data_IF_932989293315
#
_entry.id   IF_932989293315
#
_cell.length_a   1.000
_cell.length_b   1.000
_cell.length_c   1.000
_cell.angle_alpha   90.00
_cell.angle_beta   90.00
_cell.angle_gamma   90.00
#
_symmetry.space_group_name_H-M   'P 1'
#
loop_
_entity.id
_entity.type
_entity.pdbx_description
1 polymer ?
#
# COMPACT_ATOMS: atom_id res chain seq x y z
N UNK A 1 8.55 62.14 48.07
CA UNK A 1 8.44 62.45 46.60
C UNK A 1 8.35 60.22 46.34
N UNK A 2 7.82 60.03 46.52
CA UNK A 2 8.14 58.27 45.36
C UNK A 2 6.93 58.33 44.19
N UNK A 3 7.71 57.94 43.46
CA UNK A 3 7.14 57.71 42.06
C UNK A 3 6.72 56.08 41.67
N UNK A 4 5.34 55.85 41.42
CA UNK A 4 4.72 54.41 41.46
C UNK A 4 5.06 54.60 39.81
N UNK A 5 5.45 53.30 39.70
CA UNK A 5 5.98 53.21 37.75
C UNK A 5 4.94 52.08 37.48
N UNK A 6 4.36 52.41 36.76
CA UNK A 6 2.94 51.43 36.16
C UNK A 6 3.93 51.11 34.63
N UNK A 7 4.05 49.81 34.78
CA UNK A 7 4.69 48.99 34.07
C UNK A 7 2.83 48.07 33.16
N UNK A 8 3.21 48.49 31.77
CA UNK A 8 2.25 47.89 30.71
C UNK A 8 2.97 46.31 30.33
N UNK A 9 1.92 45.87 30.43
CA UNK A 9 2.35 44.48 29.88
C UNK A 9 1.01 44.40 28.42
N UNK A 10 2.10 43.86 27.06
CA UNK A 10 1.85 43.45 25.79
C UNK A 10 1.13 42.13 25.98
N UNK A 11 -0.56 42.55 25.30
CA UNK A 11 -1.44 41.16 25.31
C UNK A 11 -0.76 40.46 24.04
N UNK A 12 -0.36 39.33 24.16
CA UNK A 12 0.49 38.54 23.09
C UNK A 12 -0.76 37.25 22.87
N UNK A 13 -1.35 38.10 21.37
CA UNK A 13 -2.56 36.70 20.93
C UNK A 13 -1.88 35.95 20.52
N UNK A 14 -1.96 34.63 21.17
CA UNK A 14 -1.12 33.38 20.92
C UNK A 14 -2.84 32.87 20.06
N UNK A 15 -2.42 33.09 18.39
CA UNK A 15 -3.73 32.19 17.60
C UNK A 15 -3.45 30.72 18.13
N UNK A 16 -4.36 29.86 18.93
CA UNK A 16 -4.35 28.59 18.48
C UNK A 16 -4.82 27.89 17.52
N UNK A 17 -3.93 27.69 16.97
CA UNK A 17 -4.07 26.17 15.68
C UNK A 17 -5.31 25.03 17.01
N UNK A 18 -6.55 25.35 16.77
CA UNK A 18 -7.24 24.14 17.32
C UNK A 18 -6.77 22.95 15.80
N UNK A 19 -5.84 22.00 16.45
CA UNK A 19 -5.94 20.70 16.64
C UNK A 19 -7.35 20.33 16.64
N UNK A 20 -8.46 19.93 15.83
CA UNK A 20 -9.71 19.19 15.93
C UNK A 20 -9.06 17.66 15.77
N UNK A 21 -9.52 17.13 17.00
CA UNK A 21 -9.02 15.53 17.42
C UNK A 21 -9.55 14.91 16.27
N UNK A 22 -9.40 13.57 15.36
CA UNK A 22 -10.09 13.02 14.87
C UNK A 22 -11.37 12.99 15.51
N UNK A 23 -12.21 12.75 14.20
CA UNK A 23 -13.74 12.87 14.63
C UNK A 23 -14.01 11.29 14.98
N UNK A 24 -14.58 10.84 16.20
CA UNK A 24 -15.17 9.82 15.93
C UNK A 24 -15.53 9.02 14.85
N UNK A 25 -15.50 7.78 14.73
CA UNK A 25 -15.98 7.42 13.69
C UNK A 25 -17.41 6.25 13.39
N UNK A 26 -17.94 5.68 12.81
CA UNK A 26 -19.21 4.60 12.91
C UNK A 26 -18.55 3.19 12.19
N UNK A 27 -18.75 2.51 12.08
CA UNK A 27 -17.97 1.07 12.34
C UNK A 27 -19.08 0.21 11.79
N UNK A 28 -19.07 -0.53 10.77
CA UNK A 28 -20.33 -1.75 10.48
C UNK A 28 -19.36 -2.58 10.23
N UNK A 29 -19.47 -3.67 10.46
CA UNK A 29 -18.84 -5.37 10.83
C UNK A 29 -19.95 -5.86 8.87
N UNK A 30 -18.92 -5.78 7.78
CA UNK A 30 -19.56 -6.32 6.73
C UNK A 30 -19.85 -7.78 6.37
N UNK A 31 -18.62 -8.12 7.12
CA UNK A 31 -18.24 -10.16 6.93
C UNK A 31 -17.02 -9.90 7.97
N UNK A 32 -17.10 -11.21 8.84
CA UNK A 32 -16.60 -11.60 9.82
C UNK A 32 -15.70 -12.86 9.29
N UNK A 33 -15.00 -13.31 10.21
CA UNK A 33 -13.92 -14.87 10.22
C UNK A 33 -13.61 -14.82 8.27
N UNK A 34 -12.55 -13.52 8.27
CA UNK A 34 -11.74 -13.63 7.12
C UNK A 34 -10.29 -14.26 7.54
N UNK A 35 -9.91 -15.58 7.03
CA UNK A 35 -8.45 -15.37 7.25
C UNK A 35 -7.25 -14.71 6.62
N UNK A 36 -6.74 -13.95 7.08
CA UNK A 36 -5.99 -12.56 6.78
C UNK A 36 -6.86 -12.21 5.25
N UNK A 37 -7.12 -11.54 5.03
CA UNK A 37 -7.91 -10.81 3.91
C UNK A 37 -6.87 -9.88 3.79
N UNK A 38 -6.36 -9.69 2.56
CA UNK A 38 -5.06 -8.81 1.95
C UNK A 38 -5.19 -7.85 1.24
N UNK A 39 -6.16 -8.11 0.39
CA UNK A 39 -7.02 -7.22 -0.69
C UNK A 39 -8.76 -6.95 -1.27
N UNK A 40 -9.19 -6.07 -1.48
CA UNK A 40 -10.45 -6.11 -1.81
C UNK A 40 -10.88 -5.33 -2.91
N UNK A 41 -11.80 -5.67 -4.17
CA UNK A 41 -11.46 -5.22 -5.57
C UNK A 41 -13.26 -4.64 -5.35
N UNK A 42 -13.60 -3.42 -5.74
CA UNK A 42 -15.23 -3.22 -6.11
C UNK A 42 -15.46 -3.44 -7.57
N UNK A 43 -16.97 -4.77 -7.33
CA UNK A 43 -17.34 -4.82 -8.68
C UNK A 43 -18.18 -3.47 -9.14
N UNK A 44 -18.35 -3.33 -10.57
CA UNK A 44 -19.25 -2.10 -11.02
C UNK A 44 -20.58 -2.60 -10.62
N UNK A 45 -21.71 -1.56 -10.84
CA UNK A 45 -23.15 -1.93 -10.83
C UNK A 45 -23.62 -2.33 -9.70
N UNK A 46 -22.84 -2.17 -8.34
CA UNK A 46 -23.46 -2.79 -7.22
C UNK A 46 -23.05 -4.45 -7.10
N UNK A 47 -22.52 -5.01 -7.61
CA UNK A 47 -22.35 -6.23 -7.93
C UNK A 47 -21.21 -6.50 -6.59
N UNK A 48 -21.00 -5.69 -5.78
CA UNK A 48 -20.44 -6.28 -3.84
C UNK A 48 -18.82 -6.21 -4.43
N UNK A 49 -17.80 -6.91 -4.00
CA UNK A 49 -16.30 -6.89 -4.31
C UNK A 49 -15.97 -8.34 -3.79
N UNK A 50 -14.94 -8.49 -4.94
CA UNK A 50 -13.63 -9.59 -4.62
C UNK A 50 -12.89 -9.55 -3.41
N UNK A 51 -12.83 -10.00 -2.44
CA UNK A 51 -11.61 -10.36 -1.31
C UNK A 51 -10.30 -11.41 -1.68
N UNK A 52 -9.34 -11.04 -1.86
CA UNK A 52 -8.09 -12.20 -1.51
C UNK A 52 -7.87 -12.70 -0.12
N UNK A 53 -7.87 -13.53 0.37
CA UNK A 53 -7.37 -14.16 1.58
C UNK A 53 -6.12 -14.66 1.26
N UNK A 54 -4.57 -15.03 2.11
CA UNK A 54 -3.32 -14.66 2.26
C UNK A 54 -3.46 -16.12 1.61
N UNK A 55 -3.77 -17.09 2.41
CA UNK A 55 -3.78 -18.38 2.17
C UNK A 55 -3.97 -19.02 0.77
N UNK A 56 -4.47 -18.17 -0.02
CA UNK A 56 -4.39 -18.88 -1.48
C UNK A 56 -5.82 -18.60 -1.98
N UNK A 57 -7.35 -17.74 -1.26
CA UNK A 57 -8.46 -18.16 -1.89
C UNK A 57 -8.82 -16.43 -2.35
N UNK A 58 -9.68 -16.58 -3.47
CA UNK A 58 -10.47 -15.88 -4.15
C UNK A 58 -12.05 -15.76 -3.77
N UNK A 59 -12.46 -14.79 -2.86
CA UNK A 59 -13.80 -14.74 -2.68
C UNK A 59 -14.46 -13.49 -3.17
N UNK A 60 -15.61 -13.77 -3.18
CA UNK A 60 -16.33 -12.79 -3.91
C UNK A 60 -17.48 -12.37 -2.68
N UNK A 61 -17.67 -11.44 -2.30
CA UNK A 61 -18.93 -10.78 -0.79
C UNK A 61 -19.89 -9.93 -1.86
N UNK A 62 -21.13 -9.75 -1.29
CA UNK A 62 -22.08 -9.00 -1.93
C UNK A 62 -23.25 -9.03 -0.83
N UNK A 63 -23.45 -8.20 0.13
CA UNK A 63 -24.73 -7.44 0.74
C UNK A 63 -25.91 -8.25 0.40
N UNK A 64 -26.51 -8.60 1.45
CA UNK A 64 -27.40 -9.47 1.35
C UNK A 64 -26.99 -11.17 0.88
N UNK A 65 -26.15 -11.51 0.39
CA UNK A 65 -25.61 -12.64 -0.18
C UNK A 65 -24.77 -13.34 0.64
N UNK A 66 -23.32 -12.36 1.60
CA UNK A 66 -22.57 -13.19 2.41
C UNK A 66 -21.32 -13.15 1.17
N UNK A 67 -20.56 -14.15 2.02
CA UNK A 67 -19.08 -14.18 1.38
C UNK A 67 -19.23 -15.59 0.51
N UNK A 68 -18.86 -15.47 -0.68
CA UNK A 68 -19.33 -16.89 -1.82
C UNK A 68 -17.66 -17.98 -1.05
N UNK A 69 -18.42 -19.23 -1.74
CA UNK A 69 -17.12 -20.18 -1.90
C UNK A 69 -15.54 -19.92 -2.64
N UNK A 70 -14.61 -20.15 -2.68
CA UNK A 70 -13.64 -19.62 -3.32
C UNK A 70 -14.04 -19.83 -4.80
N UNK A 71 -13.37 -18.86 -5.80
CA UNK A 71 -13.45 -18.86 -6.94
C UNK A 71 -12.81 -20.19 -7.59
N UNK A 72 -12.90 -20.97 -8.77
CA UNK A 72 -12.04 -21.45 -9.42
C UNK A 72 -10.99 -20.93 -10.14
N UNK A 73 -9.77 -21.24 -10.70
CA UNK A 73 -8.63 -20.94 -11.71
C UNK A 73 -7.78 -19.65 -11.10
N UNK A 74 -7.51 -19.66 -9.93
CA UNK A 74 -7.07 -18.59 -8.97
C UNK A 74 -5.42 -19.69 -9.11
N UNK A 75 -4.55 -18.99 -8.96
CA UNK A 75 -2.98 -19.89 -9.31
C UNK A 75 -2.82 -20.41 -7.79
N UNK A 76 -2.17 -21.46 -7.75
CA UNK A 76 -1.00 -21.87 -6.51
C UNK A 76 -0.23 -20.71 -5.70
N UNK A 77 -0.20 -20.79 -4.70
CA UNK A 77 0.77 -19.68 -3.72
C UNK A 77 1.47 -20.36 -3.10
N UNK A 78 2.74 -19.72 -2.96
CA UNK A 78 3.55 -20.15 -1.71
C UNK A 78 3.30 -19.02 -0.11
N UNK A 79 2.07 -19.74 0.54
CA UNK A 79 1.30 -18.91 1.63
C UNK A 79 2.36 -19.21 2.76
N UNK A 80 3.48 -18.69 3.08
CA UNK A 80 4.64 -18.58 4.24
C UNK A 80 4.93 -17.51 4.52
N UNK A 81 5.14 -17.20 5.84
CA UNK A 81 5.69 -15.51 6.47
C UNK A 81 4.22 -14.78 5.96
N UNK A 82 4.97 -13.67 5.30
CA UNK A 82 4.43 -12.82 4.85
C UNK A 82 3.79 -12.84 3.07
N UNK A 83 4.05 -14.13 2.91
CA UNK A 83 3.80 -14.44 1.02
C UNK A 83 2.33 -15.05 1.48
N UNK A 84 1.70 -15.21 0.23
CA UNK A 84 0.76 -16.02 0.04
C UNK A 84 -0.09 -15.50 -1.16
N UNK A 85 -1.79 -15.39 -1.54
CA UNK A 85 -2.09 -14.67 -2.56
C UNK A 85 -2.43 -12.99 -2.05
N UNK A 86 -1.90 -12.12 -3.10
CA UNK A 86 -1.97 -10.53 -2.74
C UNK A 86 -2.69 -9.71 -2.71
N UNK A 87 -2.40 -9.26 -3.84
CA UNK A 87 -3.38 -7.99 -4.39
C UNK A 87 -4.33 -8.82 -5.28
N UNK A 88 -5.33 -8.22 -5.61
CA UNK A 88 -6.69 -7.88 -6.69
C UNK A 88 -6.83 -6.75 -7.02
N UNK A 89 -6.94 -6.65 -8.81
CA UNK A 89 -7.43 -4.95 -9.04
C UNK A 89 -7.90 -5.33 -10.13
N UNK A 90 -8.87 -4.84 -10.21
CA UNK A 90 -9.57 -4.41 -11.66
C UNK A 90 -8.85 -4.22 -12.95
N UNK A 91 -9.12 -4.53 -14.12
CA UNK A 91 -8.15 -3.76 -15.54
C UNK A 91 -9.03 -2.68 -15.58
N UNK A 92 -8.10 -1.64 -16.14
CA UNK A 92 -9.21 0.11 -17.02
C UNK A 92 -10.40 -0.44 -17.38
N UNK A 93 -10.00 -1.51 -18.63
CA UNK A 93 -11.52 -1.63 -19.50
C UNK A 93 -12.10 -3.02 -18.93
N UNK A 94 -12.30 -2.97 -17.54
CA UNK A 94 -13.06 -4.30 -17.04
C UNK A 94 -14.38 -4.34 -17.36
N UNK A 95 -14.94 -3.41 -17.73
CA UNK A 95 -16.47 -3.40 -18.34
C UNK A 95 -16.62 -4.11 -19.57
N UNK A 96 -15.52 -4.25 -20.43
CA UNK A 96 -15.58 -5.00 -21.62
C UNK A 96 -14.82 -6.20 -21.38
N UNK A 97 -13.55 -6.34 -21.00
CA UNK A 97 -12.92 -7.27 -20.79
C UNK A 97 -13.24 -8.37 -19.89
N UNK A 98 -13.72 -7.86 -18.45
CA UNK A 98 -13.31 -8.51 -17.32
C UNK A 98 -12.51 -9.30 -16.96
N UNK A 99 -11.17 -8.64 -17.33
CA UNK A 99 -9.86 -9.06 -16.64
C UNK A 99 -9.39 -8.14 -15.19
N UNK A 100 -9.14 -9.39 -14.08
CA UNK A 100 -8.74 -9.12 -13.04
C UNK A 100 -7.58 -9.81 -13.11
N UNK A 101 -6.46 -8.89 -12.37
CA UNK A 101 -4.87 -9.34 -11.62
C UNK A 101 -5.02 -9.43 -10.13
N UNK A 102 -3.75 -10.71 -10.39
CA UNK A 102 -3.54 -10.79 -9.37
C UNK A 102 -1.78 -11.15 -8.75
N UNK A 103 -1.58 -10.56 -7.81
CA UNK A 103 -0.02 -10.88 -7.26
C UNK A 103 0.03 -12.06 -6.59
N UNK A 104 0.82 -12.23 -6.12
CA UNK A 104 1.23 -13.73 -5.21
C UNK A 104 2.69 -14.12 -4.91
N UNK A 105 3.13 -14.59 -3.78
CA UNK A 105 4.27 -15.03 -3.65
C UNK A 105 4.15 -16.54 -4.21
N UNK A 106 5.31 -16.67 -5.59
CA UNK A 106 5.49 -18.32 -5.96
C UNK A 106 7.10 -18.85 -5.70
N UNK A 107 7.47 -19.68 -5.52
CA UNK A 107 8.25 -20.76 -4.99
C UNK A 107 9.13 -21.08 -6.03
N UNK A 108 10.72 -20.78 -6.22
CA UNK A 108 11.43 -21.28 -6.94
C UNK A 108 12.21 -22.83 -6.60
N UNK A 109 13.16 -22.77 -7.02
CA UNK A 109 13.44 -24.28 -7.38
C UNK A 109 14.34 -24.77 -5.93
N UNK A 110 15.15 -23.46 -5.79
CA UNK A 110 15.70 -24.19 -4.20
C UNK A 110 14.82 -22.86 -2.69
N UNK A 111 13.90 -23.33 -2.68
CA UNK A 111 12.72 -23.14 -2.02
C UNK A 111 12.63 -21.73 -1.27
N UNK A 112 13.32 -20.44 -2.08
CA UNK A 112 13.08 -19.60 -2.04
C UNK A 112 11.83 -18.78 -3.08
N UNK A 113 11.55 -17.82 -2.68
CA UNK A 113 10.44 -17.49 -3.22
C UNK A 113 11.09 -16.21 -3.57
N UNK A 114 9.62 -15.59 -5.10
CA UNK A 114 9.48 -13.87 -5.01
C UNK A 114 7.99 -13.60 -5.52
N UNK A 115 7.93 -12.94 -5.45
CA UNK A 115 6.00 -11.78 -6.35
C UNK A 115 6.13 -12.12 -7.58
N UNK A 116 5.00 -12.86 -7.91
CA UNK A 116 4.73 -13.22 -9.10
C UNK A 116 3.29 -11.87 -9.51
N UNK A 117 3.20 -11.90 -10.58
CA UNK A 117 2.24 -11.36 -11.38
C UNK A 117 1.31 -11.74 -12.37
N UNK A 118 -0.09 -11.56 -12.06
CA UNK A 118 -0.96 -12.49 -13.86
C UNK A 118 -1.79 -11.94 -13.51
N UNK A 119 -2.63 -11.67 -14.87
CA UNK A 119 -4.12 -12.13 -15.01
C UNK A 119 -5.31 -13.29 -15.41
N UNK A 120 -6.29 -13.36 -15.75
CA UNK A 120 -7.13 -13.61 -16.52
C UNK A 120 -8.55 -13.17 -16.28
N UNK A 121 -9.48 -13.85 -16.82
CA UNK A 121 -11.28 -13.11 -16.95
C UNK A 121 -12.06 -13.53 -15.64
N UNK A 122 -12.75 -13.43 -15.29
CA UNK A 122 -13.95 -13.24 -13.93
C UNK A 122 -14.94 -13.20 -15.18
N UNK A 123 -15.43 -14.62 -14.62
CA UNK A 123 -16.76 -14.83 -15.37
C UNK A 123 -18.28 -14.29 -14.65
N UNK A 124 -19.20 -14.38 -15.78
CA UNK A 124 -20.00 -13.56 -15.44
C UNK A 124 -21.32 -13.32 -14.11
N UNK A 125 -21.03 -14.73 -14.00
CA UNK A 125 -21.75 -15.39 -12.86
C UNK A 125 -20.83 -15.14 -11.37
N UNK A 126 -19.47 -14.63 -11.12
CA UNK A 126 -18.34 -14.40 -10.41
C UNK A 126 -18.08 -15.88 -10.22
N UNK A 127 -18.33 -17.44 -10.23
CA UNK A 127 -18.06 -18.14 -10.18
C UNK A 127 -16.26 -18.68 -10.46
N UNK A 128 -15.84 -18.16 -11.15
CA UNK A 128 -14.60 -18.67 -11.23
C UNK A 128 -13.51 -17.19 -12.33
N UNK A 129 -12.10 -17.35 -12.41
CA UNK A 129 -10.91 -16.86 -12.90
C UNK A 129 -10.53 -17.74 -14.22
N UNK A 130 -10.64 -17.50 -15.58
CA UNK A 130 -10.73 -18.35 -16.71
C UNK A 130 -9.05 -17.56 -17.12
N UNK A 131 -8.31 -18.61 -17.73
CA UNK A 131 -7.22 -18.28 -18.85
C UNK A 131 -6.55 -17.69 -17.73
N UNK A 132 -5.78 -17.47 -16.14
CA UNK A 132 -5.43 -16.86 -15.68
C UNK A 132 -3.41 -17.19 -16.25
N UNK A 133 -3.15 -16.75 -16.69
CA UNK A 133 -1.69 -16.32 -16.93
C UNK A 133 -0.54 -15.39 -16.02
N UNK A 134 0.52 -15.90 -15.53
CA UNK A 134 1.93 -14.92 -14.98
C UNK A 134 2.54 -14.62 -16.19
N UNK A 135 2.39 -13.12 -15.65
CA UNK A 135 3.38 -12.02 -17.10
C UNK A 135 4.38 -11.54 -16.83
N UNK A 136 4.33 -11.32 -15.35
CA UNK A 136 6.09 -10.74 -15.01
C UNK A 136 6.26 -11.28 -13.46
N UNK A 137 7.53 -11.64 -13.15
CA UNK A 137 8.10 -11.95 -11.91
C UNK A 137 9.14 -11.80 -11.42
N UNK A 138 9.33 -11.45 -10.26
CA UNK A 138 9.82 -10.74 -9.09
C UNK A 138 11.74 -11.92 -9.41
N UNK A 139 12.78 -11.84 -10.36
CA UNK A 139 13.48 -12.43 -10.00
C UNK A 139 14.94 -11.76 -9.80
N UNK A 140 16.16 -12.17 -9.03
CA UNK A 140 16.43 -13.98 -8.63
C UNK A 140 14.91 -13.73 -7.43
N UNK A 141 14.55 -14.81 -7.26
CA UNK A 141 13.25 -15.60 -5.82
C UNK A 141 14.67 -15.50 -4.28
N UNK A 142 14.01 -14.81 -3.72
CA UNK A 142 15.13 -14.38 -2.69
C UNK A 142 14.43 -14.28 -1.32
N UNK A 143 13.43 -14.42 -1.53
CA UNK A 143 12.70 -14.71 0.33
C UNK A 143 12.42 -15.77 0.46
N UNK A 144 12.57 -15.84 2.10
CA UNK A 144 12.73 -17.15 2.88
C UNK A 144 11.25 -16.58 3.37
N UNK A 145 10.78 -15.72 3.42
CA UNK A 145 9.17 -15.71 4.06
C UNK A 145 8.58 -14.47 3.93
N UNK A 146 9.81 -12.84 3.53
CA UNK A 146 9.64 -11.68 4.31
C UNK A 146 9.39 -10.76 3.03
N UNK A 147 8.99 -9.69 2.69
CA UNK A 147 9.34 -8.29 1.76
C UNK A 147 9.38 -8.51 0.78
N UNK A 148 7.76 -8.96 0.43
CA UNK A 148 6.97 -9.64 -1.14
C UNK A 148 6.62 -8.24 -1.66
N UNK A 149 6.77 -7.17 -1.05
CA UNK A 149 5.68 -5.95 -1.57
C UNK A 149 4.14 -6.70 -1.78
N UNK A 150 4.30 -5.99 -3.33
CA UNK A 150 3.08 -7.44 -4.28
C UNK A 150 1.54 -5.99 -4.75
N UNK A 151 1.55 -4.70 -3.99
CA UNK A 151 0.52 -4.00 -4.70
C UNK A 151 0.59 -3.55 -6.03
N UNK A 152 -0.67 -3.50 -6.71
CA UNK A 152 -0.86 -3.13 -8.16
C UNK A 152 -1.57 -2.16 -8.14
N UNK A 153 -0.85 -1.41 -8.97
CA UNK A 153 -1.79 0.08 -9.17
C UNK A 153 -1.59 0.45 -10.76
N UNK A 154 -3.16 0.60 -11.84
CA UNK A 154 -3.08 1.13 -12.87
C UNK A 154 -2.96 2.53 -12.87
N UNK A 155 -2.31 3.05 -13.71
CA UNK A 155 -2.25 4.66 -13.51
C UNK A 155 -3.64 5.42 -14.58
N UNK A 156 -4.75 4.70 -14.78
CA UNK A 156 -5.15 4.76 -16.21
C UNK A 156 -4.85 5.44 -17.33
N UNK A 157 -3.20 5.30 -17.58
CA UNK A 157 -2.85 6.00 -19.04
C UNK A 157 -2.05 5.06 -19.43
N UNK A 158 -2.85 3.53 -18.88
CA UNK A 158 -2.10 2.46 -20.07
C UNK A 158 -1.26 1.87 -18.87
N UNK A 159 -0.44 2.24 -18.01
CA UNK A 159 0.46 1.78 -17.34
C UNK A 159 -0.09 1.02 -15.64
N UNK A 160 0.96 -0.20 -15.50
CA UNK A 160 0.84 -0.60 -14.44
C UNK A 160 1.55 -0.75 -13.39
N UNK A 161 1.67 0.14 -12.40
CA UNK A 161 3.02 -0.54 -11.56
C UNK A 161 2.31 -1.62 -10.45
N UNK A 162 3.79 -2.16 -10.03
CA UNK A 162 4.21 -3.14 -9.77
C UNK A 162 5.48 -2.54 -8.15
N UNK A 163 4.64 -3.07 -7.10
CA UNK A 163 5.13 -2.54 -5.58
C UNK A 163 6.28 -4.00 -5.11
N UNK A 164 7.56 -3.74 -5.55
CA UNK A 164 8.47 -5.02 -4.85
C UNK A 164 9.60 -4.67 -3.77
N UNK A 165 9.29 -5.80 -2.46
CA UNK A 165 9.99 -5.40 -1.94
C UNK A 165 11.32 -6.39 -2.02
N UNK A 166 12.35 -5.86 -1.19
CA UNK A 166 13.79 -6.67 -1.62
C UNK A 166 14.65 -7.89 -1.08
N UNK A 167 12.92 -8.75 -0.14
CA UNK A 167 12.97 -9.95 -0.16
C UNK A 167 14.02 -10.34 1.45
N UNK A 168 13.90 -9.39 2.33
CA UNK A 168 14.92 -9.11 3.20
C UNK A 168 16.57 -8.96 3.34
N UNK A 169 16.88 -9.15 1.97
CA UNK A 169 18.51 -8.93 0.95
C UNK A 169 18.83 -7.67 1.01
N UNK A 170 18.89 -7.03 2.21
CA UNK A 170 19.04 -5.55 1.76
C UNK A 170 20.05 -4.64 0.99
N UNK A 171 21.23 -4.96 0.29
CA UNK A 171 21.95 -4.28 -0.20
C UNK A 171 21.06 -4.15 -2.10
N UNK A 172 20.33 -5.49 -2.47
CA UNK A 172 19.54 -6.06 -3.61
C UNK A 172 18.47 -4.53 -3.81
N UNK A 173 18.43 -4.01 -2.90
CA UNK A 173 17.43 -2.70 -3.58
C UNK A 173 18.22 -1.52 -4.56
N UNK A 174 19.83 -1.98 -4.19
CA UNK A 174 20.47 -0.78 -4.98
C UNK A 174 20.66 -1.31 -6.51
N UNK A 175 20.45 -2.76 -6.46
CA UNK A 175 20.91 -3.57 -7.45
C UNK A 175 20.06 -3.20 -8.69
N UNK A 176 20.53 -3.11 -9.72
CA UNK A 176 19.67 -2.50 -10.85
C UNK A 176 19.62 -4.05 -11.64
N UNK A 177 20.29 -4.97 -11.79
CA UNK A 177 20.39 -5.79 -12.73
C UNK A 177 19.56 -7.32 -11.66
N UNK A 178 19.24 -7.05 -10.53
CA UNK A 178 17.61 -7.32 -9.95
C UNK A 178 16.55 -6.89 -9.22
N UNK A 179 15.20 -7.37 -9.36
CA UNK A 179 14.43 -6.80 -9.08
C UNK A 179 13.38 -6.84 -7.39
N UNK A 180 14.25 -6.97 -7.01
CA UNK A 180 14.54 -6.21 -5.05
C UNK A 180 14.04 -5.66 -4.70
N UNK A 181 13.19 -4.79 -4.53
CA UNK A 181 13.50 -3.09 -3.59
C UNK A 181 13.45 -1.99 -4.53
N UNK A 182 12.44 -2.69 -5.66
CA UNK A 182 12.32 -1.68 -6.57
C UNK A 182 10.38 -1.32 -7.09
N UNK A 183 10.18 -0.73 -7.37
CA UNK A 183 8.85 -0.04 -7.99
C UNK A 183 8.97 -0.73 -9.43
N UNK A 184 8.17 -1.34 -10.13
CA UNK A 184 8.43 -1.82 -11.62
C UNK A 184 7.12 -1.14 -12.50
N UNK A 185 7.09 -0.50 -13.51
CA UNK A 185 6.59 0.09 -14.26
C UNK A 185 6.43 -0.71 -15.56
N UNK A 186 5.03 -1.36 -15.62
CA UNK A 186 4.60 -2.22 -17.16
C UNK A 186 3.77 -1.62 -17.75
N UNK A 187 3.19 -2.12 -19.57
CA UNK A 187 1.97 -1.18 -19.84
C UNK A 187 0.66 -1.83 -19.27
N UNK A 188 -0.38 -1.60 -19.24
CA UNK A 188 -1.69 -2.36 -18.62
C UNK A 188 -1.88 -3.96 -19.54
N UNK A 189 -1.11 -4.21 -20.47
CA UNK A 189 -0.66 -5.93 -20.91
C UNK A 189 0.28 -6.51 -19.74
N UNK A 190 1.34 -6.27 -19.46
CA UNK A 190 1.99 -6.53 -18.80
C UNK A 190 3.41 -6.52 -19.54
N UNK A 191 3.43 -5.88 -20.71
CA UNK A 191 4.53 -5.71 -21.39
C UNK A 191 5.63 -4.57 -21.12
N UNK A 192 7.03 -4.60 -21.16
CA UNK A 192 8.16 -3.52 -20.63
C UNK A 192 7.65 -2.18 -22.06
N UNK A 193 7.67 -0.85 -21.43
CA UNK A 193 7.54 0.22 -21.61
C UNK A 193 8.52 0.45 -22.82
N UNK A 194 8.75 1.20 -23.87
CA UNK A 194 9.86 1.38 -24.59
C UNK A 194 10.49 2.73 -24.00
N UNK A 195 10.21 3.62 -23.05
CA UNK A 195 10.36 4.42 -22.63
C UNK A 195 10.55 4.69 -21.13
N UNK A 196 10.65 3.09 -20.42
CA UNK A 196 10.93 2.84 -19.14
C UNK A 196 12.62 3.75 -18.64
N UNK A 197 12.82 4.17 -17.77
CA UNK A 197 14.24 4.73 -17.49
C UNK A 197 15.36 4.16 -17.92
N UNK A 198 15.06 2.76 -17.81
CA UNK A 198 16.68 1.75 -17.86
C UNK A 198 16.52 0.73 -18.88
N UNK A 199 16.14 1.29 -20.08
CA UNK A 199 15.64 -0.25 -21.11
C UNK A 199 16.84 0.00 -22.06
N UNK A 200 18.00 1.32 -22.02
CA UNK A 200 19.14 1.27 -22.83
C UNK A 200 20.13 0.45 -22.00
N UNK A 201 20.13 0.72 -20.71
CA UNK A 201 21.13 0.46 -19.95
C UNK A 201 21.57 -1.01 -19.95
N UNK A 202 22.88 -1.69 -20.28
CA UNK A 202 23.45 -3.10 -20.14
C UNK A 202 23.37 -3.03 -19.25
N UNK A 203 22.60 -4.38 -18.43
CA UNK A 203 22.75 -5.19 -17.38
C UNK A 203 21.77 -4.99 -16.61
N UNK A 204 20.71 -3.68 -16.86
CA UNK A 204 19.57 -3.63 -16.06
C UNK A 204 18.67 -3.94 -16.33
N UNK A 205 18.03 -4.49 -15.38
CA UNK A 205 16.22 -5.03 -15.34
C UNK A 205 15.12 -3.34 -16.41
N UNK A 206 14.61 -3.81 -17.22
CA UNK A 206 13.97 -2.65 -18.45
C UNK A 206 12.94 -2.45 -17.01
N UNK A 207 12.44 -3.55 -16.94
CA UNK A 207 10.83 -3.38 -15.84
C UNK A 207 10.97 -2.11 -14.47
N UNK A 208 11.90 -1.79 -14.50
CA UNK A 208 12.40 -1.10 -13.20
C UNK A 208 11.82 0.35 -13.35
N UNK A 209 10.98 1.07 -12.50
CA UNK A 209 10.62 2.46 -12.54
C UNK A 209 11.62 3.40 -11.43
N UNK A 210 11.50 3.22 -10.84
CA UNK A 210 12.06 3.61 -9.08
C UNK A 210 13.01 2.12 -8.30
N UNK A 211 13.86 2.49 -7.75
CA UNK A 211 14.71 1.58 -7.12
C UNK A 211 15.28 1.81 -5.25
N UNK A 212 15.42 1.30 -4.66
CA UNK A 212 16.63 1.95 -3.51
C UNK A 212 15.07 1.63 -2.49
N UNK A 213 13.99 0.78 -2.92
CA UNK A 213 12.73 0.97 -1.19
C UNK A 213 12.80 -0.54 -0.48
N UNK A 214 12.26 -0.62 0.16
CA UNK A 214 12.74 -1.62 0.93
C UNK A 214 11.23 -2.50 1.32
N UNK A 215 10.32 -2.28 1.72
CA UNK A 215 9.17 -3.55 1.60
C UNK A 215 8.02 -2.63 1.11
N UNK A 216 7.44 -2.40 0.32
CA UNK A 216 6.18 -1.38 0.02
C UNK A 216 5.08 -2.11 -0.06
N UNK A 217 3.90 -1.10 0.63
CA UNK A 217 2.77 -2.03 1.44
C UNK A 217 1.40 -1.35 0.17
N UNK A 218 1.16 -0.18 1.09
CA UNK A 218 0.16 0.43 0.04
C UNK A 218 0.78 1.56 -1.34
N UNK A 219 0.12 1.70 -2.31
CA UNK A 219 0.06 2.29 -3.44
C UNK A 219 -0.84 2.65 -3.46
N UNK A 220 -1.07 4.14 -3.98
CA UNK A 220 -2.72 5.07 -4.70
C UNK A 220 -1.91 5.91 -5.76
N UNK A 221 -3.13 6.51 -6.55
CA UNK A 221 -2.73 7.34 -7.29
C UNK A 221 -3.16 8.64 -6.35
N UNK A 222 -2.79 9.53 -6.62
CA UNK A 222 -3.20 10.88 -5.73
C UNK A 222 -4.31 11.35 -6.70
N UNK A 223 -5.38 11.44 -6.62
CA UNK A 223 -6.95 12.15 -7.29
C UNK A 223 -6.41 13.75 -7.76
N UNK A 224 -6.05 14.11 -6.54
CA UNK A 224 -5.64 15.55 -7.25
C UNK A 224 -4.65 15.97 -7.79
N UNK A 225 -3.34 15.49 -7.89
CA UNK A 225 -1.67 15.46 -8.52
C UNK A 225 -1.76 14.30 -9.74
N UNK A 226 -2.53 13.31 -9.73
CA UNK A 226 -2.51 12.24 -10.54
C UNK A 226 -1.54 11.74 -10.60
N UNK A 227 -0.27 11.34 -10.02
CA UNK A 227 0.50 10.76 -9.04
C UNK A 227 0.34 9.96 -8.57
N UNK A 228 1.54 8.74 -8.72
CA UNK A 228 1.53 7.74 -7.77
C UNK A 228 2.43 8.09 -6.71
N UNK A 229 1.45 7.65 -5.47
CA UNK A 229 1.82 7.46 -4.40
C UNK A 229 2.19 6.44 -3.59
N UNK A 230 3.38 5.78 -2.61
CA UNK A 230 3.33 4.80 -1.92
C UNK A 230 4.00 4.45 -0.78
N UNK A 231 3.81 3.91 0.39
CA UNK A 231 4.11 3.56 1.19
C UNK A 231 5.05 2.47 1.39
N UNK A 232 5.96 2.25 2.55
CA UNK A 232 6.90 1.32 2.83
C UNK A 232 7.23 1.26 4.90
N UNK A 233 7.58 0.03 4.99
CA UNK A 233 7.63 -0.80 6.07
C UNK A 233 9.67 -0.37 6.28
N UNK A 234 9.35 0.82 7.44
CA UNK A 234 11.04 0.15 7.60
C UNK A 234 11.85 -0.53 8.53
N UNK A 235 12.84 -0.70 8.79
CA UNK A 235 13.23 -1.39 10.21
C UNK A 235 12.52 -1.37 11.41
N UNK A 236 13.34 -0.94 12.09
CA UNK A 236 13.25 -0.86 13.64
C UNK A 236 12.96 1.42 13.91
N UNK A 237 11.86 1.23 13.21
CA UNK A 237 11.52 2.99 13.00
C UNK A 237 11.33 3.14 11.12
N UNK A 238 11.54 3.98 10.83
CA UNK A 238 11.60 4.94 9.51
C UNK A 238 10.57 4.20 8.47
N UNK A 239 9.26 3.84 8.76
CA UNK A 239 8.26 3.92 7.82
C UNK A 239 8.04 5.07 6.95
N UNK A 240 7.90 5.21 6.26
CA UNK A 240 7.51 6.02 4.90
C UNK A 240 6.21 6.43 4.10
N UNK A 241 6.12 7.62 3.75
CA UNK A 241 5.55 7.75 2.49
C UNK A 241 6.44 8.14 1.59
N UNK A 242 6.67 8.12 0.11
CA UNK A 242 7.05 8.15 -1.41
C UNK A 242 6.49 8.54 -2.29
N UNK A 243 6.80 9.69 -3.05
CA UNK A 243 5.79 10.18 -4.35
C UNK A 243 7.39 9.44 -5.42
N UNK A 244 6.98 8.09 -6.32
CA UNK A 244 8.02 7.71 -6.77
C UNK A 244 8.38 8.31 -7.87
N UNK A 245 9.18 8.62 -8.84
CA UNK A 245 9.69 9.18 -9.87
C UNK A 245 10.56 8.70 -10.40
N UNK A 246 10.37 8.48 -11.92
CA UNK A 246 11.04 7.86 -13.06
C UNK A 246 12.74 8.20 -12.30
N UNK A 247 13.10 6.86 -12.52
CA UNK A 247 14.90 6.66 -12.57
C UNK A 247 15.16 6.83 -11.06
N UNK A 248 14.60 7.19 -9.90
CA UNK A 248 15.05 7.53 -9.27
C UNK A 248 15.37 6.66 -8.42
N UNK A 249 16.18 7.09 -7.11
CA UNK A 249 16.63 6.22 -5.82
C UNK A 249 16.07 6.96 -4.70
N UNK A 250 15.42 5.81 -3.81
CA UNK A 250 14.56 6.25 -2.48
C UNK A 250 15.59 5.76 -1.62
N UNK A 251 16.83 5.15 -1.80
CA UNK A 251 17.85 5.29 -1.29
C UNK A 251 18.18 3.80 -0.33
N UNK A 252 17.37 2.76 0.47
CA UNK A 252 17.22 1.79 1.22
C UNK A 252 18.56 0.61 0.17
N UNK A 253 19.28 0.00 1.28
CA UNK A 253 19.87 0.53 2.65
C UNK A 253 20.46 1.54 3.22
N UNK A 254 20.94 2.07 2.21
CA UNK A 254 22.03 3.02 2.31
C UNK A 254 21.42 4.54 3.08
N UNK A 255 20.31 4.88 2.80
CA UNK A 255 19.15 5.86 3.48
C UNK A 255 18.77 4.88 4.28
N UNK A 256 17.91 5.46 5.36
CA UNK A 256 16.85 5.22 6.34
C UNK A 256 16.87 6.12 7.25
N UNK A 257 15.71 6.42 7.96
CA UNK A 257 15.10 7.22 8.83
C UNK A 257 15.11 6.05 10.43
N UNK A 258 14.79 5.25 9.73
CA UNK A 258 14.93 3.51 10.74
C UNK A 258 16.33 2.83 10.90
N UNK A 259 16.43 1.66 12.46
CA UNK A 259 17.90 1.64 12.98
C UNK A 259 17.20 0.06 12.61
N UNK A 260 18.82 -0.84 13.03
CA UNK A 260 18.45 -1.61 13.13
C UNK A 260 17.69 -2.48 14.08
N UNK A 261 16.71 -3.72 14.49
CA UNK A 261 16.05 -3.94 15.92
C UNK A 261 16.93 -4.35 16.87
N UNK A 262 18.38 -4.94 16.54
CA UNK A 262 19.10 -4.94 17.58
C UNK A 262 19.25 -3.16 18.87
N UNK A 263 18.76 -2.34 17.76
CA UNK A 263 19.12 -1.13 18.42
C UNK A 263 20.28 -0.02 17.77
N UNK A 264 20.93 -0.82 16.59
CA UNK A 264 22.33 -0.35 16.12
C UNK A 264 21.90 0.33 14.74
N UNK A 265 22.56 0.74 14.09
CA UNK A 265 22.75 1.42 12.97
C UNK A 265 22.31 0.22 12.05
N UNK A 266 21.31 -0.02 10.82
CA UNK A 266 21.54 -0.86 9.70
C UNK A 266 23.15 -0.70 8.79
N UNK A 267 23.85 -1.61 9.13
CA UNK A 267 24.68 -1.93 8.31
C UNK A 267 25.13 -1.28 7.44
N UNK A 268 24.84 -1.28 6.76
CA UNK A 268 24.79 -0.64 5.09
C UNK A 268 24.65 1.42 5.01
N UNK A 269 23.86 1.12 6.04
CA UNK A 269 23.16 2.87 6.16
C UNK A 269 24.27 4.08 6.18
N UNK A 270 24.03 4.85 5.08
CA UNK A 270 25.27 5.98 5.38
C UNK A 270 24.83 7.35 6.18
N UNK A 271 23.72 7.25 6.67
CA UNK A 271 22.55 7.97 7.36
C UNK A 271 21.22 8.20 6.80
N UNK A 272 20.63 9.76 7.71
CA UNK A 272 19.04 9.13 7.33
C UNK A 272 19.02 10.51 6.17
N UNK A 273 19.98 11.12 5.44
CA UNK A 273 20.21 11.94 4.37
C UNK A 273 21.32 11.04 3.67
N UNK A 274 20.92 11.09 2.17
CA UNK A 274 22.41 10.84 1.69
C UNK A 274 22.31 11.25 0.59
N UNK A 275 23.31 11.80 -0.89
CA UNK A 275 23.73 12.72 -1.93
C UNK A 275 23.52 11.46 -2.42
N UNK A 276 22.00 11.86 -3.58
CA UNK A 276 22.16 10.78 -5.11
C UNK A 276 21.11 9.87 -4.58
N UNK A 277 20.05 10.12 -3.34
CA UNK A 277 19.15 9.93 -3.51
C UNK A 277 17.50 10.57 -2.81
N UNK A 278 16.26 10.38 -3.22
CA UNK A 278 15.15 11.05 -2.94
C UNK A 278 14.83 11.01 -1.18
N UNK A 279 13.94 11.61 -1.14
CA UNK A 279 13.68 11.61 0.63
C UNK A 279 12.62 11.60 0.88
N UNK A 280 11.86 10.78 1.28
CA UNK A 280 10.17 10.60 1.73
C UNK A 280 9.65 11.91 2.28
N UNK A 281 8.34 12.33 1.42
CA UNK A 281 7.15 12.82 1.98
C UNK A 281 6.93 12.88 3.56
N UNK A 282 7.04 12.02 3.68
CA UNK A 282 6.76 11.50 5.47
C UNK A 282 6.96 10.63 5.91
N UNK A 283 7.97 10.45 7.25
CA UNK A 283 8.62 9.60 7.66
C UNK A 283 8.36 9.05 9.47
N UNK A 284 7.81 8.01 9.62
CA UNK A 284 7.66 7.65 11.29
C UNK A 284 9.29 6.91 11.93
N UNK A 285 9.51 7.12 12.58
CA UNK A 285 10.64 7.12 13.51
C UNK A 285 10.42 5.59 14.72
N UNK A 286 8.62 5.80 14.66
CA UNK A 286 8.09 4.54 15.32
C UNK A 286 7.04 4.25 14.84
N UNK A 287 7.60 3.19 13.94
CA UNK A 287 6.87 2.32 12.67
C UNK A 287 5.86 2.18 12.93
N UNK A 288 4.33 2.86 12.40
CA UNK A 288 2.94 1.54 12.50
C UNK A 288 3.04 0.54 12.09
N UNK A 289 3.55 0.23 11.21
CA UNK A 289 4.25 -1.01 10.13
C UNK A 289 2.67 -0.25 8.99
N UNK A 290 2.98 0.62 7.99
CA UNK A 290 1.74 1.30 7.13
C UNK A 290 1.61 0.53 5.98
N UNK A 291 0.17 0.15 5.81
CA UNK A 291 -0.20 -1.30 4.83
C UNK A 291 -1.02 -0.22 3.97
N UNK A 292 -2.34 -1.19 3.39
CA UNK A 292 -3.14 0.03 2.40
C UNK A 292 -3.63 0.92 2.96
N UNK A 293 -3.75 1.59 1.63
CA UNK A 293 -3.95 3.41 1.82
C UNK A 293 -5.19 4.04 0.70
N UNK A 294 -5.49 4.59 1.21
CA UNK A 294 -6.92 5.55 0.42
C UNK A 294 -6.94 6.62 0.33
N UNK A 295 -6.63 7.69 -0.60
CA UNK A 295 -7.10 8.79 -0.59
C UNK A 295 -8.57 9.02 -0.70
N UNK A 296 -9.02 10.37 -0.49
CA UNK A 296 -10.66 10.32 0.01
C UNK A 296 -11.16 11.88 -0.54
N UNK A 297 -11.65 11.78 -2.41
CA UNK A 297 -12.19 13.10 -2.64
C UNK A 297 -13.52 12.75 -3.01
N UNK A 298 -14.34 12.51 -2.23
CA UNK A 298 -15.56 12.01 -2.19
C UNK A 298 -16.34 13.07 -1.41
N UNK A 299 -17.67 14.09 -1.82
CA UNK A 299 -18.74 15.16 -1.62
C UNK A 299 -19.05 14.41 -0.75
N UNK A 300 -19.55 12.60 -0.23
CA UNK A 300 -20.12 11.93 0.52
C UNK A 300 -20.33 12.51 1.64
N UNK A 301 -18.93 12.59 2.11
CA UNK A 301 -18.62 13.43 3.80
C UNK A 301 -17.30 14.21 3.37
N UNK A 302 -17.64 15.63 3.20
CA UNK A 302 -17.23 16.80 3.24
C UNK A 302 -16.13 16.92 4.54
N UNK A 303 -15.74 16.63 5.20
CA UNK A 303 -15.04 16.43 6.51
C UNK A 303 -13.85 15.53 6.78
N UNK A 304 -13.77 14.55 5.27
CA UNK A 304 -12.66 13.68 4.88
C UNK A 304 -12.39 13.76 3.63
N UNK A 305 -12.93 14.78 3.17
CA UNK A 305 -11.91 15.59 1.72
C UNK A 305 -10.66 16.00 1.87
N UNK A 306 -9.40 16.01 1.20
CA UNK A 306 -8.30 16.10 1.00
C UNK A 306 -7.74 15.67 2.23
N UNK A 307 -7.82 14.17 2.30
CA UNK A 307 -7.42 12.82 3.88
C UNK A 307 -6.93 11.53 2.71
N UNK A 308 -5.82 11.65 3.23
CA UNK A 308 -5.27 9.95 2.92
C UNK A 308 -5.25 9.44 4.40
N UNK A 309 -5.97 8.13 3.60
CA UNK A 309 -6.25 7.02 5.18
C UNK A 309 -5.19 6.11 4.61
N UNK A 310 -4.41 5.53 5.65
CA UNK A 310 -3.45 4.78 5.62
C UNK A 310 -3.44 3.51 7.33
N UNK A 311 -3.44 2.33 6.95
CA UNK A 311 -3.50 1.00 7.81
C UNK A 311 -2.54 1.00 8.36
N UNK A 312 -2.33 0.63 9.90
CA UNK A 312 -1.33 0.34 10.51
C UNK A 312 -1.56 -0.85 11.49
N UNK A 313 -0.44 -1.82 10.79
CA UNK A 313 -0.39 -3.03 11.38
C UNK A 313 -0.04 -3.26 12.76
N UNK A 314 0.79 -2.94 13.29
CA UNK A 314 1.58 -2.82 14.35
C UNK A 314 0.43 -2.25 15.45
N UNK A 315 0.42 -0.85 15.30
CA UNK A 315 -0.76 0.17 16.06
C UNK A 315 -1.58 -0.29 15.85
N UNK A 316 -2.47 -0.95 15.35
CA UNK A 316 -3.66 -1.71 14.96
C UNK A 316 -4.97 -0.78 14.74
N UNK A 317 -4.44 0.80 14.08
CA UNK A 317 -5.15 1.31 14.03
C UNK A 317 -5.49 1.96 12.14
N UNK A 318 -6.08 2.94 11.85
CA UNK A 318 -5.86 3.82 11.55
C UNK A 318 -5.56 4.81 10.98
N UNK A 319 -4.75 5.35 10.30
CA UNK A 319 -3.71 6.79 10.91
C UNK A 319 -4.66 7.92 9.39
N UNK A 320 -4.77 9.02 9.97
CA UNK A 320 -5.50 9.95 9.17
C UNK A 320 -4.83 11.09 8.55
N UNK A 321 -4.68 11.35 7.29
CA UNK A 321 -3.70 12.20 7.75
C UNK A 321 -3.89 13.45 6.28
N UNK A 322 -3.85 15.04 6.53
CA UNK A 322 -4.41 15.73 6.02
C UNK A 322 -3.10 15.89 4.37
N UNK A 323 -3.76 16.28 3.71
CA UNK A 323 -3.21 16.12 2.06
C UNK A 323 -2.86 17.36 1.80
N UNK A 324 -1.85 18.24 1.18
CA UNK A 324 -1.56 19.59 0.31
C UNK A 324 -0.41 19.91 -0.20
N UNK A 325 -1.02 19.70 -1.44
CA UNK A 325 -0.15 18.77 -2.56
C UNK A 325 0.61 17.58 -2.43
N UNK A 326 2.01 18.14 -2.61
CA UNK A 326 2.73 17.05 -2.45
C UNK A 326 3.38 16.61 -0.92
N UNK A 327 2.62 17.52 0.00
CA UNK A 327 3.01 17.00 1.46
C UNK A 327 1.57 16.90 2.10
N UNK A 328 2.22 16.46 3.30
CA UNK A 328 1.16 15.30 3.89
C UNK A 328 1.28 15.58 5.73
N UNK A 329 0.42 15.56 6.49
CA UNK A 329 0.80 15.70 8.06
C UNK A 329 -0.35 14.88 8.74
N UNK A 330 0.04 14.15 9.49
CA UNK A 330 -0.62 13.52 10.62
C UNK A 330 -1.76 13.97 11.19
N UNK A 331 -2.94 13.93 10.95
CA UNK A 331 -3.89 14.60 12.10
C UNK A 331 -4.69 13.77 13.13
N UNK A 332 -4.18 12.02 13.36
CA UNK A 332 -4.56 11.44 14.57
C UNK A 332 -5.22 9.88 13.57
N UNK A 333 -5.72 9.69 14.77
CA UNK A 333 -5.99 7.89 14.51
C UNK A 333 -7.38 7.88 14.86
N UNK A 334 -7.91 6.70 14.03
CA UNK A 334 -9.43 6.28 14.12
C UNK A 334 -8.97 4.56 14.15
N UNK A 335 -10.01 4.12 14.93
CA UNK A 335 -10.41 2.12 14.72
C UNK A 335 -9.25 1.92 16.20
N UNK A 336 -8.64 2.43 16.15
CA UNK A 336 -7.72 2.48 17.79
C UNK A 336 -8.53 1.07 18.90
N UNK A 337 -9.65 1.95 18.77
CA UNK A 337 -10.64 1.11 20.19
C UNK A 337 -10.83 -0.77 20.15
N UNK A 338 -10.76 -0.52 18.66
CA UNK A 338 -10.66 -2.33 18.30
C UNK A 338 -9.67 -3.18 18.07
N UNK A 339 -8.47 -2.38 18.05
CA UNK A 339 -7.58 -3.37 18.62
C UNK A 339 -7.13 -4.50 17.39
N UNK A 340 -7.47 -4.19 16.13
CA UNK A 340 -7.33 -4.93 15.23
C UNK A 340 -6.50 -4.48 14.13
N UNK A 341 -5.02 -5.29 13.96
CA UNK A 341 -4.15 -5.23 12.93
C UNK A 341 -4.82 -4.50 11.52
N UNK A 342 -4.84 -3.45 11.38
CA UNK A 342 -4.95 -3.13 9.79
C UNK A 342 -4.42 -3.55 8.58
N UNK A 343 -4.90 -4.02 7.33
CA UNK A 343 -4.80 -4.56 6.35
C UNK A 343 -4.38 -3.76 5.27
N UNK A 344 -5.82 -3.01 5.14
CA UNK A 344 -5.98 -2.61 3.57
C UNK A 344 -7.42 -1.73 4.00
N UNK A 345 -7.48 -0.36 3.53
CA UNK A 345 -8.11 0.53 3.42
C UNK A 345 -8.49 1.42 2.11
N UNK A 346 -9.69 1.53 1.84
CA UNK A 346 -10.05 1.64 0.15
C UNK A 346 -11.30 2.04 0.16
N UNK A 347 -11.27 3.59 -0.47
CA UNK A 347 -12.49 4.64 -0.59
C UNK A 347 -13.11 3.58 -1.79
N UNK A 348 -14.50 3.49 -0.89
CA UNK A 348 -15.44 2.18 -1.89
C UNK A 348 -16.45 4.00 -2.96
N UNK A 349 -16.85 3.54 -4.01
CA UNK A 349 -17.58 3.91 -5.12
C UNK A 349 -18.98 4.62 -4.39
N UNK A 350 -19.10 4.53 -3.55
CA UNK A 350 -20.27 4.56 -2.81
C UNK A 350 -19.51 6.09 -1.71
N UNK A 351 -18.63 6.38 -1.77
CA UNK A 351 -17.82 7.01 -0.30
C UNK A 351 -18.00 6.69 0.75
N UNK A 352 -18.13 5.63 1.43
CA UNK A 352 -17.76 5.04 2.51
C UNK A 352 -15.65 4.22 2.49
N UNK A 353 -15.26 4.62 3.12
CA UNK A 353 -13.97 3.55 3.75
C UNK A 353 -14.88 2.28 3.73
N UNK A 354 -13.60 1.33 3.25
CA UNK A 354 -13.73 0.11 3.42
C UNK A 354 -12.59 -0.25 3.87
N UNK A 355 -12.74 -0.96 5.05
CA UNK A 355 -10.66 -1.94 5.91
C UNK A 355 -11.17 -3.06 5.98
N UNK A 356 -9.79 -4.14 5.70
CA UNK A 356 -9.62 -5.56 6.17
C UNK A 356 -8.90 -5.67 7.12
N UNK A 357 -8.92 -6.59 8.37
CA UNK A 357 -7.92 -6.53 9.38
C UNK A 357 -7.31 -7.80 9.04
N UNK A 358 -5.72 -7.36 9.77
CA UNK A 358 -4.84 -8.95 9.42
C UNK A 358 -4.58 -9.98 10.29
N UNK A 359 -6.05 -10.42 10.54
CA UNK A 359 -6.28 -11.71 11.37
C UNK A 359 -6.84 -12.99 10.81
N UNK A 360 -6.59 -13.73 12.08
CA UNK A 360 -7.00 -15.10 11.78
C UNK A 360 -8.35 -15.21 11.71
N UNK A 361 -9.20 -14.41 12.06
CA UNK A 361 -10.62 -13.98 12.11
C UNK A 361 -11.01 -12.42 11.80
N UNK A 362 -10.53 -12.25 10.77
CA UNK A 362 -10.16 -10.81 10.16
C UNK A 362 -11.63 -10.39 9.70
N UNK A 363 -12.03 -9.25 9.46
CA UNK A 363 -13.17 -8.49 8.95
C UNK A 363 -13.06 -7.66 7.91
N UNK A 364 -14.09 -7.42 6.86
CA UNK A 364 -14.37 -6.59 6.39
C UNK A 364 -15.33 -5.30 7.24
N UNK A 365 -14.56 -4.14 7.29
CA UNK A 365 -14.95 -3.34 7.94
C UNK A 365 -15.92 -2.40 6.94
N UNK A 366 -16.81 -1.35 6.73
CA UNK A 366 -17.54 -0.29 6.20
C UNK A 366 -17.09 0.95 7.32
N UNK A 367 -16.85 1.89 6.81
CA UNK A 367 -16.32 3.09 7.89
C UNK A 367 -16.83 4.30 7.35
N UNK A 368 -17.58 5.48 8.40
CA UNK A 368 -17.94 6.91 8.20
C UNK A 368 -17.15 7.56 9.22
N UNK A 369 -17.51 9.22 8.87
CA UNK A 369 -17.31 9.81 10.01
C UNK A 369 -18.76 9.46 10.96
N UNK A 370 -18.48 10.05 12.72
CA UNK A 370 -19.69 10.56 13.10
C UNK A 370 -20.14 11.71 12.43
N UNK A 371 -21.26 12.19 12.36
CA UNK A 371 -21.90 13.54 12.32
C UNK A 371 -21.73 14.47 13.28
#
# INVERSE_FOLDING_TARGET
MHRQSFFLVPLICLSSALWAAPATVNVEVLQDKLDHPWALAFLPDNHGMLITLRGGELRHWQAGKGLSAPLSGVPDVWAHGQGGLLDVVLAPDFAQSRRIWLSYSEVGDDGKAGTAVGYGRLSDDLSKVTDFRTVFRQMPKLSTGNHFGGRLVFDGKGYLFVALGENNQRSTAQDLDKLQGKLVRLTDLGEIPDDNPFIKESGVRAEIWSYGIRNPQGMAMNPWSNALWLNEHGPRGGDEINIPQKGKNYGWPLATWGINYSGFKIPEAKGEIVAGTEQPVFYWKDSPAVSGMAFYNSDKFPQWQQKLFIGALKDKDVIVMSVNGDKVTEDGRILTDRGQRIRDVRTGPDGYLYVLTDESSGELLKVSPRN
#
